data_IF_924602438658
#
_entry.id   IF_924602438658
#
_cell.length_a   1.000
_cell.length_b   1.000
_cell.length_c   1.000
_cell.angle_alpha   90.00
_cell.angle_beta   90.00
_cell.angle_gamma   90.00
#
_symmetry.space_group_name_H-M   'P 1'
#
loop_
_entity.id
_entity.type
_entity.pdbx_description
1 polymer ?
#
# COMPACT_ATOMS: atom_id res chain seq x y z
N UNK A 1 -10.24 8.69 0.53
CA UNK A 1 -8.89 7.72 -0.17
C UNK A 1 -8.38 7.59 1.48
N UNK A 2 -8.17 6.56 1.53
CA UNK A 2 -7.78 5.37 2.88
C UNK A 2 -6.66 6.49 3.56
N UNK A 3 -6.12 6.37 5.36
CA UNK A 3 -5.30 7.21 5.49
C UNK A 3 -4.02 6.69 5.41
N UNK A 4 -3.54 5.66 5.11
CA UNK A 4 -2.85 4.72 4.80
C UNK A 4 -2.11 5.12 2.87
N UNK A 5 -2.87 5.48 2.27
CA UNK A 5 -2.28 5.69 0.75
C UNK A 5 -2.31 6.84 0.98
N UNK A 6 -1.38 7.62 0.10
CA UNK A 6 -1.02 8.97 -0.36
C UNK A 6 -0.85 8.57 -1.76
N UNK A 7 -1.06 10.09 -2.54
CA UNK A 7 -1.19 10.08 -3.49
C UNK A 7 -0.21 11.73 -4.05
N UNK A 8 0.89 11.87 -4.22
CA UNK A 8 1.36 13.23 -4.04
C UNK A 8 2.44 13.20 -5.65
N UNK A 9 1.54 14.33 -6.70
CA UNK A 9 2.53 14.25 -7.57
C UNK A 9 4.13 14.62 -7.76
N UNK A 10 4.63 14.82 -6.67
CA UNK A 10 6.15 14.85 -6.41
C UNK A 10 6.79 13.13 -6.08
N UNK A 11 6.02 12.31 -5.98
CA UNK A 11 6.34 10.99 -5.30
C UNK A 11 5.93 10.05 -6.61
N UNK A 12 6.69 9.77 -7.76
CA UNK A 12 5.97 8.56 -8.95
C UNK A 12 5.20 9.32 -9.75
N UNK A 13 5.07 10.73 -9.70
CA UNK A 13 4.56 11.29 -10.77
C UNK A 13 2.70 11.25 -10.08
N UNK A 14 2.44 11.10 -8.93
CA UNK A 14 1.04 11.00 -8.56
C UNK A 14 0.45 9.58 -8.10
N UNK A 15 1.52 8.56 -8.33
CA UNK A 15 0.98 7.32 -8.42
C UNK A 15 0.93 7.07 -6.82
N UNK A 16 -0.49 6.24 -6.50
CA UNK A 16 -0.75 6.01 -4.86
C UNK A 16 0.26 5.19 -4.39
N UNK A 17 0.64 5.34 -3.18
CA UNK A 17 1.86 4.65 -2.85
C UNK A 17 1.86 5.06 -1.08
N UNK A 18 2.11 4.25 -0.08
CA UNK A 18 1.41 3.79 1.12
C UNK A 18 2.01 4.97 1.63
N UNK A 19 1.49 5.59 2.68
CA UNK A 19 1.83 7.25 3.22
C UNK A 19 3.40 6.81 3.80
N UNK A 20 4.20 8.49 3.58
CA UNK A 20 5.60 8.61 4.09
C UNK A 20 6.50 7.48 3.48
N UNK A 21 6.28 6.77 2.07
CA UNK A 21 6.82 6.17 1.73
C UNK A 21 7.36 6.27 0.22
N UNK A 22 7.79 5.35 -0.86
CA UNK A 22 7.54 5.90 -2.68
C UNK A 22 7.31 3.92 -2.40
N UNK A 23 6.52 3.56 -1.88
CA UNK A 23 6.11 2.02 -2.30
C UNK A 23 5.03 1.88 -3.14
N UNK A 24 4.45 1.66 -4.02
CA UNK A 24 3.31 1.51 -4.91
C UNK A 24 2.88 0.85 -4.51
N UNK A 25 0.98 1.42 -3.85
CA UNK A 25 0.39 0.08 -3.35
C UNK A 25 0.19 -0.94 -4.25
N UNK A 26 0.24 -0.98 -5.59
CA UNK A 26 0.56 -2.27 -6.56
C UNK A 26 1.67 -3.22 -6.02
N UNK A 27 2.55 -2.68 -5.70
CA UNK A 27 3.66 -3.46 -5.21
C UNK A 27 3.32 -4.15 -4.22
N UNK A 28 2.59 -3.56 -2.99
CA UNK A 28 2.20 -4.25 -2.11
C UNK A 28 0.97 -5.28 -2.59
N UNK A 29 0.37 -5.40 -3.10
CA UNK A 29 -0.82 -6.03 -3.66
C UNK A 29 0.19 -7.62 -4.37
N UNK A 30 1.28 -7.16 -4.75
CA UNK A 30 1.87 -7.88 -5.54
C UNK A 30 2.55 -8.71 -4.94
N UNK A 31 2.92 -8.51 -3.69
CA UNK A 31 3.89 -9.38 -2.55
C UNK A 31 2.71 -9.89 -1.77
N UNK A 32 1.37 -9.67 -1.41
CA UNK A 32 0.24 -10.64 -0.92
C UNK A 32 0.03 -11.71 -1.68
N UNK A 33 0.03 -11.21 -3.20
CA UNK A 33 -0.42 -12.63 -3.74
C UNK A 33 0.83 -13.29 -3.54
N UNK A 34 1.73 -13.30 -3.98
CA UNK A 34 3.26 -13.89 -3.90
C UNK A 34 3.56 -14.90 -2.36
N UNK A 35 2.45 -14.44 -1.09
CA UNK A 35 2.69 -15.01 0.15
C UNK A 35 3.28 -13.92 1.12
N UNK A 36 3.65 -12.60 0.50
CA UNK A 36 3.83 -11.68 1.93
C UNK A 36 2.58 -11.57 2.99
N UNK A 37 3.12 -11.59 4.00
CA UNK A 37 2.40 -10.92 5.85
C UNK A 37 2.66 -10.04 5.99
N UNK A 38 1.63 -9.71 6.71
CA UNK A 38 2.33 -8.08 7.52
C UNK A 38 3.52 -8.22 8.83
N UNK A 39 4.01 -9.50 9.12
CA UNK A 39 4.83 -9.39 9.64
C UNK A 39 6.16 -9.32 8.91
N UNK A 40 6.10 -9.32 7.78
CA UNK A 40 7.18 -9.34 6.95
C UNK A 40 7.39 -8.25 6.36
N UNK A 41 6.53 -7.21 5.92
CA UNK A 41 6.37 -5.69 5.88
C UNK A 41 6.72 -5.03 7.50
N UNK A 42 6.77 -5.23 8.51
CA UNK A 42 7.02 -5.24 9.48
C UNK A 42 8.82 -5.30 9.35
N UNK A 43 9.10 -6.13 9.10
CA UNK A 43 10.76 -6.77 8.64
C UNK A 43 11.15 -5.80 8.46
N UNK A 44 10.93 -5.74 7.01
CA UNK A 44 11.45 -5.11 6.26
C UNK A 44 11.27 -3.08 6.39
N UNK A 45 10.41 -3.25 6.55
CA UNK A 45 10.09 -1.44 6.84
C UNK A 45 9.56 -1.55 8.48
N UNK A 46 10.74 -1.46 9.35
CA UNK A 46 10.03 -1.25 10.76
C UNK A 46 9.38 0.18 11.16
N UNK A 47 9.63 0.80 10.76
CA UNK A 47 9.13 2.21 10.59
C UNK A 47 7.84 2.35 10.37
N UNK A 48 7.01 1.35 9.63
CA UNK A 48 5.28 1.29 8.72
C UNK A 48 5.31 0.80 10.14
N UNK A 49 3.79 1.06 10.58
CA UNK A 49 2.69 0.45 11.16
C UNK A 49 1.55 0.31 10.35
N UNK A 50 1.70 -0.28 9.58
CA UNK A 50 0.49 -1.38 8.47
C UNK A 50 -0.21 -1.92 9.66
N UNK A 51 -1.39 -1.69 9.99
CA UNK A 51 -2.81 -2.94 10.72
C UNK A 51 -3.21 -3.85 9.22
N UNK A 52 -4.21 -5.28 9.92
CA UNK A 52 -5.17 -5.37 9.23
C UNK A 52 -5.58 -4.50 8.08
N UNK A 53 -5.98 -3.66 9.21
CA UNK A 53 -7.47 -2.89 8.49
C UNK A 53 -6.35 -2.21 7.57
N UNK A 54 -5.51 -1.66 7.36
CA UNK A 54 -4.68 -1.01 6.32
C UNK A 54 -4.40 -1.59 4.92
N UNK A 55 -4.40 -2.71 5.50
CA UNK A 55 -4.33 -4.17 4.29
C UNK A 55 -6.00 -4.11 3.46
N UNK A 56 -6.65 -4.47 4.55
CA UNK A 56 -8.27 -4.05 4.04
C UNK A 56 -8.10 -3.14 2.93
N UNK A 57 -7.76 -1.81 3.75
CA UNK A 57 -8.45 -0.37 3.07
C UNK A 57 -7.80 -0.64 1.44
N UNK A 58 -6.60 -1.09 1.46
CA UNK A 58 -5.23 -0.72 0.00
C UNK A 58 -6.28 -2.05 -0.66
N UNK A 59 -6.54 -3.23 -0.43
CA UNK A 59 -7.21 -3.83 -1.37
C UNK A 59 -8.80 -3.20 -1.78
N UNK A 60 -9.20 -2.77 -1.07
CA UNK A 60 -10.65 -2.11 -1.31
C UNK A 60 -10.37 -0.77 -2.47
N UNK A 61 -9.38 -0.29 -2.09
CA UNK A 61 -9.10 0.85 -2.54
C UNK A 61 -8.58 0.29 -4.39
N UNK A 62 -7.74 -0.20 -4.31
CA UNK A 62 -7.18 -1.02 -5.43
C UNK A 62 -8.15 -1.65 -6.49
N UNK A 63 -9.04 -2.46 -5.77
CA UNK A 63 -10.42 -2.82 -6.58
C UNK A 63 -11.28 -1.66 -7.51
N UNK A 64 -11.72 -0.28 -6.50
CA UNK A 64 -12.02 0.74 -7.38
C UNK A 64 -11.53 0.98 -8.21
N UNK A 65 -9.92 1.22 -8.12
CA UNK A 65 -9.12 1.49 -9.24
C UNK A 65 -9.23 0.52 -10.52
N UNK A 66 -9.37 -0.92 -10.60
CA UNK A 66 -9.17 -1.78 -11.36
C UNK A 66 -10.40 -1.85 -11.73
N UNK A 67 -11.95 -1.40 -11.08
CA UNK A 67 -13.15 -1.54 -12.18
C UNK A 67 -13.67 -0.43 -12.78
N UNK A 68 -12.69 0.84 -13.23
CA UNK A 68 -12.51 1.54 -13.53
C UNK A 68 -12.67 1.30 -15.19
#
# INVERSE_FOLDING_TARGET
MPEIIESNPKILGGMPVLRGTRIPIERVMALFVQGYKIKDFKSDYPYLKITKKDIADIFAYYQQLASK
#
